data_IF_206883504044
#
_entry.id   IF_206883504044
#
_cell.length_a   1.000
_cell.length_b   1.000
_cell.length_c   1.000
_cell.angle_alpha   90.00
_cell.angle_beta   90.00
_cell.angle_gamma   90.00
#
_symmetry.space_group_name_H-M   'P 1'
#
loop_
_entity.id
_entity.type
_entity.pdbx_description
1 polymer ?
#
# COMPACT_ATOMS: atom_id res chain seq x y z
N UNK A 1 17.55 4.36 16.36
CA UNK A 1 16.83 3.66 16.80
C UNK A 1 16.22 3.37 15.77
N UNK A 2 15.95 2.00 15.14
CA UNK A 2 15.00 1.52 14.40
C UNK A 2 14.19 0.98 14.70
N UNK A 3 13.12 1.56 14.85
CA UNK A 3 11.74 1.54 14.94
C UNK A 3 11.14 -0.42 14.08
N UNK A 4 10.54 -1.56 14.63
CA UNK A 4 10.95 -2.79 13.87
C UNK A 4 9.54 -2.41 13.01
N UNK A 5 8.58 -1.56 13.04
CA UNK A 5 7.88 -1.38 11.84
C UNK A 5 8.11 -0.81 10.54
N UNK A 6 9.42 -0.07 10.44
CA UNK A 6 9.83 0.50 9.24
C UNK A 6 10.15 -0.06 8.28
N UNK A 7 10.51 -1.21 8.24
CA UNK A 7 10.32 -1.48 7.08
C UNK A 7 9.47 -2.50 6.15
N UNK A 8 8.61 -2.98 7.08
CA UNK A 8 7.12 -3.26 6.74
C UNK A 8 6.32 -2.18 5.86
N UNK A 9 7.09 -1.12 5.74
CA UNK A 9 5.89 -0.69 4.92
C UNK A 9 6.91 0.54 3.57
N UNK A 10 7.64 -0.50 3.85
CA UNK A 10 8.36 0.04 2.50
C UNK A 10 7.84 -0.54 1.05
N UNK A 11 7.57 0.14 -0.34
CA UNK A 11 6.61 0.01 -1.79
C UNK A 11 7.64 -1.86 -1.64
N UNK A 12 6.18 -2.57 -2.24
CA UNK A 12 6.55 -4.08 -2.69
C UNK A 12 6.53 -3.94 -4.27
N UNK A 13 7.10 -4.42 -5.31
CA UNK A 13 7.32 -4.61 -6.39
C UNK A 13 6.01 -5.31 -6.77
N UNK A 14 4.97 -6.05 -6.36
CA UNK A 14 3.97 -6.35 -6.12
C UNK A 14 3.23 -5.55 -6.52
N UNK A 15 3.09 -4.26 -5.93
CA UNK A 15 2.16 -2.92 -6.17
C UNK A 15 2.53 -2.00 -7.32
N UNK A 16 3.83 -1.80 -6.97
CA UNK A 16 4.62 -0.84 -8.11
C UNK A 16 5.31 -1.27 -9.52
N UNK A 17 5.35 -2.17 -9.60
CA UNK A 17 6.23 -2.96 -10.55
C UNK A 17 7.46 -3.09 -10.65
N UNK A 18 8.09 -3.53 -10.78
CA UNK A 18 9.47 -3.86 -10.79
C UNK A 18 10.83 -2.45 -11.43
N UNK A 19 10.05 -1.54 -12.34
CA UNK A 19 10.86 -0.70 -13.45
C UNK A 19 10.08 0.61 -12.87
N UNK A 20 9.02 0.97 -12.27
CA UNK A 20 8.76 2.26 -12.05
C UNK A 20 9.54 2.60 -10.55
N UNK A 21 10.25 4.18 -11.01
CA UNK A 21 11.29 4.60 -10.22
C UNK A 21 10.21 5.51 -9.30
N UNK A 22 10.60 5.31 -7.86
CA UNK A 22 10.19 5.66 -6.81
C UNK A 22 11.00 6.91 -5.94
N UNK A 23 12.17 6.57 -6.16
CA UNK A 23 13.31 7.44 -5.58
C UNK A 23 14.47 7.79 -7.03
N UNK A 24 14.20 8.79 -7.09
CA UNK A 24 15.16 8.90 -8.33
C UNK A 24 16.64 10.22 -7.64
N UNK A 25 17.76 9.62 -7.84
CA UNK A 25 19.01 11.02 -7.45
C UNK A 25 19.85 11.23 -8.63
N UNK A 26 20.77 12.28 -8.86
CA UNK A 26 21.34 12.71 -10.10
C UNK A 26 21.90 11.22 -10.38
N UNK A 27 22.21 9.68 -10.18
CA UNK A 27 22.99 8.87 -10.89
C UNK A 27 22.64 7.47 -10.87
N UNK A 28 21.35 7.52 -10.48
CA UNK A 28 20.43 6.30 -10.05
C UNK A 28 19.36 6.41 -9.72
N UNK A 29 18.09 5.89 -10.58
CA UNK A 29 16.81 5.80 -9.91
C UNK A 29 16.52 4.25 -9.68
N UNK A 30 15.97 4.24 -8.75
CA UNK A 30 15.58 3.35 -7.57
C UNK A 30 14.40 3.07 -7.37
N UNK A 31 13.76 1.94 -8.11
CA UNK A 31 12.29 0.93 -7.96
C UNK A 31 12.09 0.53 -6.56
N UNK A 32 10.80 -0.34 -6.75
CA UNK A 32 10.74 -0.87 -5.38
C UNK A 32 11.49 -2.44 -5.42
N UNK A 33 12.02 -2.99 -6.07
CA UNK A 33 13.35 -3.88 -6.63
C UNK A 33 14.24 -3.62 -6.16
N UNK A 34 14.71 -2.32 -5.96
CA UNK A 34 16.09 -1.76 -5.23
C UNK A 34 15.96 -1.11 -4.30
N UNK A 35 15.25 -1.57 -3.26
CA UNK A 35 14.72 -0.74 -2.05
C UNK A 35 15.97 -1.02 -0.94
N UNK A 36 16.45 -2.60 -1.32
CA UNK A 36 17.82 -3.15 -0.72
C UNK A 36 19.02 -1.88 -1.09
N UNK A 37 18.93 -1.70 -1.82
CA UNK A 37 20.38 -0.56 -2.84
C UNK A 37 19.91 0.57 -1.99
N UNK A 38 18.78 1.04 -2.11
CA UNK A 38 18.23 2.59 -1.76
C UNK A 38 18.23 2.55 -0.45
N UNK A 39 18.06 1.61 0.33
CA UNK A 39 18.54 1.96 2.23
C UNK A 39 19.96 2.02 1.99
N UNK A 40 21.09 1.20 1.62
CA UNK A 40 22.37 1.50 1.89
C UNK A 40 22.77 2.87 1.30
N UNK A 41 22.15 3.03 0.13
CA UNK A 41 22.43 4.60 0.19
C UNK A 41 22.14 5.76 0.84
N UNK A 42 21.25 5.32 0.94
CA UNK A 42 20.35 6.51 2.14
C UNK A 42 21.53 5.96 3.50
N UNK A 43 22.40 5.50 3.73
CA UNK A 43 23.21 5.45 5.22
C UNK A 43 22.66 4.58 6.15
N UNK A 44 21.49 3.87 5.60
CA UNK A 44 21.48 2.78 6.90
C UNK A 44 22.45 2.09 7.21
N UNK A 45 23.01 0.97 8.17
CA UNK A 45 23.63 0.12 8.62
C UNK A 45 23.50 -0.70 8.09
N UNK A 46 24.18 -1.61 7.69
CA UNK A 46 24.14 -2.76 7.21
C UNK A 46 23.44 -4.28 7.67
N UNK A 47 23.24 -4.18 9.10
CA UNK A 47 22.29 -5.00 9.21
C UNK A 47 21.09 -4.56 9.26
N UNK A 48 20.39 -2.92 9.12
CA UNK A 48 19.39 -2.68 9.02
C UNK A 48 18.68 -3.23 7.86
N UNK A 49 19.65 -3.32 6.42
CA UNK A 49 19.29 -3.77 4.84
C UNK A 49 19.04 -5.29 5.46
N UNK A 50 20.15 -6.18 5.96
CA UNK A 50 19.53 -7.45 5.92
C UNK A 50 18.46 -7.70 6.75
N UNK A 51 17.96 -6.95 7.82
CA UNK A 51 16.90 -6.87 8.41
C UNK A 51 15.69 -6.97 7.28
N UNK A 52 15.48 -5.87 6.53
CA UNK A 52 14.94 -5.49 5.67
C UNK A 52 14.94 -6.90 4.67
N UNK A 53 16.04 -7.06 4.14
CA UNK A 53 16.00 -8.79 2.98
C UNK A 53 15.70 -10.06 3.74
N UNK A 54 15.72 -10.04 4.46
CA UNK A 54 15.78 -11.17 5.20
C UNK A 54 14.04 -11.33 6.06
N UNK A 55 13.33 -10.20 6.64
CA UNK A 55 12.37 -10.31 6.88
C UNK A 55 10.67 -9.28 6.90
N UNK A 56 11.20 -8.18 6.43
CA UNK A 56 10.33 -7.18 5.68
C UNK A 56 9.61 -7.78 3.89
N UNK A 57 11.71 -8.15 3.30
CA UNK A 57 10.73 -8.32 2.36
C UNK A 57 10.18 -9.55 1.67
N UNK A 58 10.48 -10.47 2.10
CA UNK A 58 9.79 -12.19 1.92
C UNK A 58 8.49 -11.93 2.29
N UNK A 59 7.86 -11.16 3.27
CA UNK A 59 6.53 -11.00 3.71
C UNK A 59 5.75 -10.19 2.65
N UNK A 60 6.28 -9.07 2.06
CA UNK A 60 5.64 -8.14 1.72
C UNK A 60 5.54 -8.77 -0.02
N UNK A 61 6.75 -9.66 -0.43
CA UNK A 61 6.53 -10.56 -1.77
C UNK A 61 5.52 -11.75 -1.68
N UNK A 62 5.27 -12.53 -0.61
CA UNK A 62 4.20 -13.61 -0.31
C UNK A 62 3.13 -13.15 0.11
N UNK A 63 2.57 -11.75 -0.53
CA UNK A 63 0.96 -11.23 -0.11
C UNK A 63 0.70 -12.08 -0.50
N UNK A 64 -1.10 -12.73 0.04
CA UNK A 64 -1.69 -13.80 -0.76
C UNK A 64 -3.17 -13.51 0.43
N UNK A 65 -4.51 -13.92 -0.73
CA UNK A 65 -5.91 -13.77 0.48
C UNK A 65 -6.11 -14.44 1.40
N UNK A 66 -6.54 -13.97 2.79
CA UNK A 66 -6.84 -14.44 3.63
C UNK A 66 -7.90 -15.54 3.89
N UNK A 67 -8.36 -16.07 2.59
CA UNK A 67 -9.14 -17.16 2.36
C UNK A 67 -10.52 -16.72 3.24
N UNK A 68 -11.58 -16.33 3.71
CA UNK A 68 -12.24 -15.62 4.79
C UNK A 68 -13.12 -14.90 3.50
N UNK A 69 -14.08 -14.37 3.84
CA UNK A 69 -15.00 -13.15 3.18
C UNK A 69 -14.24 -12.10 3.36
N UNK A 70 -13.83 -10.98 2.70
CA UNK A 70 -13.27 -9.88 2.90
C UNK A 70 -13.94 -8.80 2.06
N UNK A 71 -14.16 -7.50 2.79
CA UNK A 71 -14.34 -6.45 2.25
C UNK A 71 -13.17 -5.55 2.82
N UNK A 72 -12.09 -4.53 1.41
CA UNK A 72 -11.31 -3.73 1.83
C UNK A 72 -12.28 -2.38 1.99
N UNK A 73 -12.30 -2.16 2.45
CA UNK A 73 -12.19 0.12 2.54
C UNK A 73 -11.17 0.69 2.71
N UNK A 74 -11.15 1.59 1.64
CA UNK A 74 -9.81 2.65 1.63
C UNK A 74 -10.59 4.03 1.17
N UNK A 75 -9.76 4.98 1.56
CA UNK A 75 -9.70 6.23 1.11
C UNK A 75 -8.71 6.38 -0.40
N UNK A 76 -9.05 7.44 -0.65
CA UNK A 76 -8.40 7.59 -2.37
C UNK A 76 -9.26 9.19 -2.72
N UNK A 77 -8.30 9.34 -4.00
CA UNK A 77 -8.37 11.11 -4.42
C UNK A 77 -7.96 12.08 -3.08
N UNK A 78 -6.61 11.55 -2.63
CA UNK A 78 -6.29 12.74 -2.31
C UNK A 78 -4.39 13.10 -2.45
N UNK A 79 -3.80 13.91 -2.57
CA UNK A 79 -2.71 13.97 -2.88
C UNK A 79 -2.08 13.25 -1.87
N UNK A 80 -1.14 12.14 -2.40
CA UNK A 80 -0.35 11.30 -1.92
C UNK A 80 0.95 10.85 -2.46
N UNK A 81 2.49 11.38 -1.75
CA UNK A 81 3.99 10.73 -2.35
C UNK A 81 3.88 9.89 -2.83
N UNK A 82 3.75 9.95 -4.02
CA UNK A 82 4.45 9.17 -5.38
C UNK A 82 5.74 8.59 -5.50
N UNK A 83 7.11 9.88 -5.77
CA UNK A 83 7.79 10.04 -5.75
C UNK A 83 9.14 10.78 -5.36
N UNK A 84 9.71 10.65 -4.79
CA UNK A 84 11.20 11.34 -4.36
C UNK A 84 12.24 11.93 -4.72
N UNK A 85 12.95 12.98 -5.44
CA UNK A 85 14.07 13.35 -6.46
C UNK A 85 14.78 14.11 -5.69
N UNK A 86 16.24 13.68 -5.74
CA UNK A 86 17.28 14.06 -4.93
C UNK A 86 18.55 14.29 -6.13
N UNK A 87 18.03 15.23 -7.12
CA UNK A 87 19.10 15.81 -8.24
C UNK A 87 20.21 16.80 -7.51
N UNK A 88 19.56 17.42 -6.94
CA UNK A 88 20.33 18.89 -5.91
C UNK A 88 21.83 18.58 -5.47
N UNK A 89 22.66 19.52 -5.01
CA UNK A 89 23.36 19.39 -4.45
C UNK A 89 22.69 18.80 -2.61
N UNK A 90 23.48 18.06 -2.04
CA UNK A 90 23.67 17.63 -0.69
C UNK A 90 22.89 15.91 -1.17
N UNK A 91 22.34 15.16 -1.82
CA UNK A 91 21.99 14.30 -2.44
C UNK A 91 20.63 13.49 -1.47
N UNK A 92 20.84 12.56 -0.76
CA UNK A 92 20.03 12.22 0.14
C UNK A 92 19.79 12.73 1.24
N UNK A 93 21.02 13.49 1.45
CA UNK A 93 21.08 14.11 2.48
C UNK A 93 20.50 15.16 2.61
N UNK A 94 19.53 15.97 1.53
CA UNK A 94 19.15 17.34 1.13
C UNK A 94 17.21 16.98 1.36
N UNK A 95 16.63 18.03 1.33
CA UNK A 95 15.53 17.98 1.11
C UNK A 95 14.88 17.56 -0.31
N UNK A 96 14.17 16.22 -0.57
CA UNK A 96 13.72 15.91 -2.06
C UNK A 96 12.65 17.01 -2.69
N UNK A 97 12.94 16.96 -3.89
CA UNK A 97 11.26 17.49 -4.72
C UNK A 97 10.49 16.37 -4.75
N UNK A 98 9.51 16.63 -4.05
CA UNK A 98 8.39 15.88 -3.70
C UNK A 98 7.36 15.72 -5.07
N UNK A 99 6.98 14.30 -5.98
CA UNK A 99 6.01 14.15 -6.82
C UNK A 99 4.81 13.53 -6.21
N UNK A 100 3.64 14.13 -6.58
CA UNK A 100 2.40 13.94 -5.76
C UNK A 100 1.47 13.24 -6.85
N UNK A 101 1.22 11.95 -6.74
CA UNK A 101 0.49 11.11 -7.10
C UNK A 101 -1.04 10.95 -6.61
N UNK A 102 -1.86 9.89 -7.00
CA UNK A 102 -2.96 9.55 -6.41
C UNK A 102 -3.24 8.67 -4.59
N UNK A 103 -3.80 8.63 -3.84
CA UNK A 103 -4.03 8.06 -2.76
C UNK A 103 -4.73 8.37 -1.66
N UNK A 104 -4.57 8.17 -0.56
CA UNK A 104 -5.67 8.68 0.76
C UNK A 104 -4.41 9.81 1.49
N UNK A 105 -3.59 9.98 1.27
CA UNK A 105 -2.23 10.86 1.68
C UNK A 105 -1.09 10.45 2.24
N UNK A 106 -1.56 9.13 2.45
CA UNK A 106 -0.03 8.17 3.15
C UNK A 106 -0.12 7.10 2.32
N UNK A 107 -1.04 5.82 1.75
CA UNK A 107 -0.89 4.95 1.23
C UNK A 107 -1.19 5.29 -0.86
N UNK A 108 -0.17 4.83 -1.20
CA UNK A 108 -0.40 5.09 -2.85
C UNK A 108 -1.76 4.14 -3.03
N UNK A 109 -2.77 5.13 -4.32
CA UNK A 109 -3.70 4.41 -5.06
C UNK A 109 -3.06 3.16 -5.55
N UNK A 110 -1.97 2.89 -6.00
CA UNK A 110 -1.18 2.12 -6.77
C UNK A 110 -0.90 0.61 -5.64
N UNK A 111 -1.07 0.61 -4.56
CA UNK A 111 -0.93 -0.54 -3.51
C UNK A 111 -2.24 -0.76 -2.84
N UNK A 112 -3.26 0.44 -2.69
CA UNK A 112 -4.69 0.19 -2.75
C UNK A 112 -5.66 -0.76 -3.86
N UNK A 113 -5.02 -0.75 -5.30
CA UNK A 113 -5.50 -1.58 -6.02
C UNK A 113 -4.33 -2.80 -6.39
N UNK A 114 -3.48 -2.83 -5.66
CA UNK A 114 -2.87 -4.02 -5.97
C UNK A 114 -3.64 -5.15 -4.91
N UNK A 115 -4.26 -4.78 -4.04
CA UNK A 115 -5.39 -5.61 -2.98
C UNK A 115 -6.06 -6.31 -4.30
N UNK A 116 -6.92 -5.20 -5.21
CA UNK A 116 -7.70 -5.98 -5.84
C UNK A 116 -7.28 -7.34 -7.01
N UNK A 117 -6.17 -6.91 -7.30
CA UNK A 117 -5.30 -8.26 -7.87
C UNK A 117 -5.07 -9.11 -6.97
N UNK A 118 -3.79 -9.24 -5.72
CA UNK A 118 -3.47 -10.03 -5.21
C UNK A 118 -4.56 -10.91 -4.45
N UNK A 119 -5.80 -9.90 -4.26
CA UNK A 119 -6.42 -10.86 -3.20
C UNK A 119 -8.28 -11.12 -3.64
N UNK A 120 -8.48 -10.49 -4.92
CA UNK A 120 -9.16 -10.21 -5.93
C UNK A 120 -9.36 -10.92 -6.99
N UNK A 121 -8.11 -11.22 -7.30
CA UNK A 121 -7.61 -12.12 -8.35
C UNK A 121 -7.31 -13.78 -7.95
N UNK A 122 -7.42 -14.19 -6.84
CA UNK A 122 -7.01 -15.47 -6.33
C UNK A 122 -8.54 -16.38 -6.69
N UNK A 123 -8.54 -17.32 -7.20
CA UNK A 123 -9.47 -18.33 -7.18
C UNK A 123 -9.94 -18.55 -6.14
N UNK A 124 -9.45 -18.83 -4.70
CA UNK A 124 -9.52 -19.45 -3.73
C UNK A 124 -10.62 -18.58 -3.03
N UNK A 125 -10.03 -17.26 -2.58
CA UNK A 125 -10.55 -15.98 -2.52
C UNK A 125 -12.41 -16.48 -2.75
N UNK A 126 -12.77 -16.71 -2.32
CA UNK A 126 -14.23 -16.61 -3.13
C UNK A 126 -15.61 -15.36 -3.17
N UNK A 127 -14.57 -15.09 -1.41
CA UNK A 127 -15.64 -13.27 -1.28
C UNK A 127 -14.73 -12.20 -1.14
N UNK A 128 -14.25 -11.47 -2.58
CA UNK A 128 -13.63 -10.14 -2.36
C UNK A 128 -14.53 -9.36 -2.51
N UNK A 129 -14.49 -8.29 -1.91
CA UNK A 129 -15.13 -6.99 -2.44
C UNK A 129 -14.16 -5.45 -1.96
N UNK A 130 -13.88 -4.77 -2.75
CA UNK A 130 -13.21 -3.84 -2.44
C UNK A 130 -14.12 -2.19 -3.04
N UNK A 131 -14.05 -1.18 -1.94
CA UNK A 131 -14.45 -0.36 -1.60
C UNK A 131 -13.87 1.25 -2.01
N UNK A 132 -13.64 1.92 -2.50
CA UNK A 132 -12.92 3.12 -2.13
C UNK A 132 -13.84 4.31 -2.05
N UNK A 133 -13.63 4.82 -0.97
CA UNK A 133 -14.04 6.14 -0.71
C UNK A 133 -13.70 7.53 -1.09
N UNK A 134 -13.99 7.89 -2.47
CA UNK A 134 -13.59 9.21 -2.65
C UNK A 134 -13.27 10.56 -2.49
N UNK A 135 -12.20 11.13 -2.42
CA UNK A 135 -11.78 12.22 -1.17
C UNK A 135 -11.52 11.99 0.14
N UNK A 136 -11.34 10.73 0.60
CA UNK A 136 -11.50 10.21 2.07
C UNK A 136 -9.46 10.13 2.39
N UNK A 137 -9.24 10.64 3.28
CA UNK A 137 -7.80 10.65 3.37
C UNK A 137 -7.82 9.23 4.71
N UNK A 138 -6.42 8.79 4.88
CA UNK A 138 -6.17 7.99 5.37
C UNK A 138 -6.27 7.85 6.83
N UNK A 139 -6.10 8.81 7.58
CA UNK A 139 -7.30 9.18 8.80
C UNK A 139 -8.09 9.03 8.76
N UNK A 140 -9.15 9.86 7.28
CA UNK A 140 -10.76 9.67 7.33
C UNK A 140 -11.20 8.34 6.87
N UNK A 141 -10.44 7.36 6.49
CA UNK A 141 -11.60 6.29 6.52
C UNK A 141 -11.62 5.48 7.84
N UNK A 142 -11.15 6.07 8.51
CA UNK A 142 -11.47 5.48 10.33
C UNK A 142 -12.54 6.25 10.68
N UNK A 143 -12.41 7.09 11.08
CA UNK A 143 -13.00 8.54 11.68
C UNK A 143 -14.29 9.21 11.23
N UNK A 144 -14.23 9.63 9.79
CA UNK A 144 -15.24 9.97 9.23
C UNK A 144 -16.14 9.72 8.98
N UNK A 145 -17.65 10.02 9.21
CA UNK A 145 -19.29 9.79 9.06
C UNK A 145 -19.81 8.79 8.22
N UNK A 146 -19.14 9.57 6.81
CA UNK A 146 -19.04 8.61 5.59
C UNK A 146 -18.42 7.38 5.41
N UNK A 147 -17.31 7.52 6.05
CA UNK A 147 -16.53 5.76 6.09
C UNK A 147 -17.07 4.92 6.96
N UNK A 148 -18.17 5.70 8.23
CA UNK A 148 -18.60 4.70 9.36
C UNK A 148 -19.91 4.16 8.55
N UNK A 149 -20.68 5.15 7.88
CA UNK A 149 -21.38 4.64 7.55
C UNK A 149 -21.46 3.56 6.61
N UNK A 150 -20.48 3.71 5.26
CA UNK A 150 -20.22 2.62 4.39
C UNK A 150 -19.60 1.62 5.28
N UNK A 151 -18.78 1.14 6.47
CA UNK A 151 -18.62 -0.30 7.16
C UNK A 151 -19.92 -0.55 7.73
N UNK A 152 -20.69 0.09 7.97
CA UNK A 152 -21.80 -0.34 9.05
C UNK A 152 -23.09 -0.64 8.02
N UNK A 153 -23.21 -0.63 6.64
CA UNK A 153 -23.85 -0.83 5.66
C UNK A 153 -22.94 -2.34 5.19
N UNK A 154 -22.02 -2.35 4.96
CA UNK A 154 -20.86 -4.07 4.55
C UNK A 154 -21.33 -4.44 5.37
N UNK A 155 -21.51 -4.34 6.82
CA UNK A 155 -21.78 -5.72 8.19
C UNK A 155 -23.06 -5.86 7.63
N UNK A 156 -24.35 -4.64 8.20
CA UNK A 156 -25.63 -5.27 7.83
C UNK A 156 -25.93 -6.02 6.79
N UNK A 157 -25.63 -5.84 5.59
CA UNK A 157 -25.41 -6.47 4.16
C UNK A 157 -25.18 -8.08 4.32
N UNK A 158 -23.37 -8.12 4.94
CA UNK A 158 -23.37 -9.59 5.24
C UNK A 158 -23.94 -10.22 5.89
N UNK A 159 -24.63 -9.72 7.37
CA UNK A 159 -25.84 -10.28 8.24
C UNK A 159 -27.06 -10.45 7.86
N UNK A 160 -27.59 -10.08 6.40
CA UNK A 160 -28.90 -10.55 5.84
C UNK A 160 -28.44 -11.55 5.75
N UNK A 161 -29.65 -12.64 5.79
CA UNK A 161 -29.70 -13.98 5.04
C UNK A 161 -29.81 -13.78 3.75
N UNK A 162 -29.46 -14.85 3.11
CA UNK A 162 -29.97 -14.81 1.60
C UNK A 162 -31.12 -15.36 1.65
N UNK A 163 -32.41 -14.61 1.12
CA UNK A 163 -33.46 -14.94 1.25
C UNK A 163 -33.46 -16.18 0.00
N UNK A 164 -33.65 -17.35 0.42
CA UNK A 164 -33.65 -18.45 -1.14
C UNK A 164 -35.14 -18.31 -2.20
N UNK A 165 -34.88 -17.90 -2.83
CA UNK A 165 -35.78 -16.94 -3.87
C UNK A 165 -36.43 -18.35 -4.70
N UNK A 166 -35.97 -19.41 -3.87
CA UNK A 166 -36.05 -20.57 -4.65
C UNK A 166 -37.65 -21.63 -4.29
N UNK A 167 -37.53 -20.67 -2.94
CA UNK A 167 -38.64 -21.37 -1.89
C UNK A 167 -40.38 -20.49 -2.45
N UNK A 168 -40.43 -20.29 -3.49
CA UNK A 168 -41.66 -19.40 -4.18
C UNK A 168 -42.22 -20.33 -5.45
#
# INVERSE_FOLDING_TARGET
MIFPGTFSALPSPVAFGDDTPLVVTANRSYAARDMPAFLAAAGLPPQAVWLYETRALPVALSLGPPLVPMTCINGGGVPTVEKLVYRGPGGLGAAPEVVYGDGDGVVNLASILALDTVMGGDPRQEHYRSIRIANMSHLGVVSDALALERLLGEIFYAATPAVDARAM
#
